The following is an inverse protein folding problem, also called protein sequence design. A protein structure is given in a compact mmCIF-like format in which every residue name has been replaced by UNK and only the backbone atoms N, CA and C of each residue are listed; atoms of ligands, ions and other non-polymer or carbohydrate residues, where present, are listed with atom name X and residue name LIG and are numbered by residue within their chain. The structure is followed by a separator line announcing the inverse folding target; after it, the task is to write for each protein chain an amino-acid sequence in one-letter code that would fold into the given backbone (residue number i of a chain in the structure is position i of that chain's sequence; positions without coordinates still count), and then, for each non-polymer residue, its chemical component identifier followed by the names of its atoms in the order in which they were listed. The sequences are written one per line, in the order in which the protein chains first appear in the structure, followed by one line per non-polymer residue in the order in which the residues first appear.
data_IF_864030844931
#
_entry.id   IF_864030844931
#
_cell.length_a   1.000
_cell.length_b   1.000
_cell.length_c   1.000
_cell.angle_alpha   90.00
_cell.angle_beta   90.00
_cell.angle_gamma   90.00
#
_symmetry.space_group_name_H-M   'P 1'
#
loop_
_entity.id
_entity.type
_entity.pdbx_description
1 polymer ?
#
# COMPACT_ATOMS: atom_id res chain seq x y z
N UNK A 1 -16.67 -28.84 32.12
CA UNK A 1 -16.73 -27.59 32.86
C UNK A 1 -15.77 -26.72 33.40
N UNK A 2 -15.34 -25.18 32.58
CA UNK A 2 -14.15 -24.74 33.10
C UNK A 2 -14.07 -24.07 34.19
N UNK A 3 -13.03 -23.80 34.64
CA UNK A 3 -12.48 -22.64 35.58
C UNK A 3 -11.26 -23.11 36.41
N UNK A 4 -10.34 -22.42 36.70
CA UNK A 4 -10.16 -20.60 36.68
C UNK A 4 -8.24 -20.42 37.29
N UNK A 5 -7.66 -19.94 36.71
CA UNK A 5 -7.16 -18.61 37.68
C UNK A 5 -5.44 -19.16 38.21
N UNK A 6 -4.58 -18.40 38.11
CA UNK A 6 -2.99 -18.61 39.04
C UNK A 6 -2.58 -17.15 38.86
N UNK A 7 -3.21 -16.77 40.40
CA UNK A 7 -2.42 -15.71 41.38
C UNK A 7 -1.68 -14.02 40.73
N UNK A 8 -2.34 -13.33 40.74
CA UNK A 8 -1.85 -11.95 41.40
C UNK A 8 -0.61 -12.06 43.01
N UNK A 9 -0.17 -11.19 42.80
CA UNK A 9 0.52 -10.46 44.02
C UNK A 9 1.40 -9.25 44.12
N UNK A 10 1.32 -8.33 45.05
CA UNK A 10 1.76 -6.88 44.95
C UNK A 10 2.77 -6.25 45.64
N UNK A 11 2.79 -5.07 45.67
CA UNK A 11 3.21 -3.99 46.53
C UNK A 11 3.19 -2.93 46.31
N UNK A 12 2.56 -2.31 47.26
CA UNK A 12 2.36 -1.76 48.52
C UNK A 12 2.83 0.59 47.72
N UNK A 13 1.74 1.01 47.96
CA UNK A 13 1.11 2.61 48.42
C UNK A 13 2.21 3.32 49.05
N UNK A 14 1.84 4.66 48.82
CA UNK A 14 2.56 6.01 49.47
C UNK A 14 1.36 7.06 48.63
N UNK A 15 0.71 7.57 49.84
CA UNK A 15 -0.61 8.50 49.10
C UNK A 15 0.02 9.80 50.35
N UNK A 16 0.36 10.92 49.78
CA UNK A 16 0.66 12.31 50.49
C UNK A 16 -0.86 12.75 49.95
N UNK A 17 -1.39 13.50 50.80
CA UNK A 17 -2.06 14.79 50.30
C UNK A 17 -2.18 16.35 51.02
N UNK A 18 -2.12 17.30 50.64
CA UNK A 18 -2.20 18.36 51.42
C UNK A 18 -1.84 19.89 50.37
N UNK A 19 -2.97 21.05 50.75
CA UNK A 19 -3.90 21.74 50.30
C UNK A 19 -3.37 22.67 49.15
N UNK A 20 -4.64 22.99 48.28
CA UNK A 20 -5.12 24.67 47.75
C UNK A 20 -3.43 25.60 47.24
N UNK A 21 -3.23 26.05 46.29
CA UNK A 21 -3.39 27.17 45.54
C UNK A 21 -3.24 27.16 44.07
N UNK A 22 -4.11 28.09 43.54
CA UNK A 22 -4.57 28.38 41.69
C UNK A 22 -3.29 27.86 41.02
N UNK A 23 -3.60 27.54 39.87
CA UNK A 23 -3.05 27.50 38.36
C UNK A 23 -3.84 26.58 37.29
N UNK A 24 -4.59 27.13 36.42
CA UNK A 24 -5.12 26.42 34.99
C UNK A 24 -4.87 24.98 34.73
N UNK A 25 -6.16 24.83 34.15
CA UNK A 25 -7.07 23.20 33.79
C UNK A 25 -5.75 23.69 32.12
N UNK A 26 -4.81 23.14 32.07
CA UNK A 26 -4.16 22.69 30.86
C UNK A 26 -4.92 21.58 30.38
N UNK A 27 -6.46 21.26 30.07
CA UNK A 27 -6.42 20.14 29.07
C UNK A 27 -5.32 19.93 28.35
N UNK A 28 -4.57 19.08 28.07
CA UNK A 28 -4.08 18.51 26.95
C UNK A 28 -5.06 18.04 26.55
N UNK A 29 -5.75 18.83 25.00
CA UNK A 29 -6.75 17.91 23.93
C UNK A 29 -5.91 17.39 23.24
N UNK A 30 -6.23 16.12 23.55
CA UNK A 30 -6.05 14.92 22.54
C UNK A 30 -6.94 15.03 21.32
N UNK A 31 -6.03 15.90 20.71
CA UNK A 31 -6.29 16.49 19.56
C UNK A 31 -5.90 14.68 18.61
N UNK A 32 -6.50 14.10 18.99
CA UNK A 32 -7.04 12.95 17.91
C UNK A 32 -7.13 13.26 16.49
N UNK A 33 -6.35 13.55 15.83
CA UNK A 33 -6.39 14.30 14.41
C UNK A 33 -7.46 13.12 13.84
N UNK A 34 -8.83 13.86 13.07
CA UNK A 34 -9.27 12.98 12.46
C UNK A 34 -8.86 12.00 11.64
N UNK A 35 -8.63 10.75 11.72
CA UNK A 35 -7.67 9.77 10.63
C UNK A 35 -8.72 9.91 9.27
N UNK A 36 -8.47 10.49 8.46
CA UNK A 36 -9.18 10.71 7.00
C UNK A 36 -9.76 9.23 6.72
N UNK A 37 -10.75 9.42 5.99
CA UNK A 37 -11.51 8.50 5.64
C UNK A 37 -10.94 7.21 4.38
N UNK A 38 -10.26 6.21 4.69
CA UNK A 38 -9.54 5.46 3.30
C UNK A 38 -11.26 4.95 2.96
N UNK A 39 -11.10 5.01 1.47
CA UNK A 39 -11.61 5.00 0.18
C UNK A 39 -11.36 3.13 0.28
N UNK A 40 -11.83 3.12 -0.38
CA UNK A 40 -11.25 1.47 -0.80
C UNK A 40 -11.61 0.83 -2.27
N UNK A 41 -11.59 0.21 -2.95
CA UNK A 41 -11.80 -0.55 -4.11
C UNK A 41 -11.52 -1.75 -4.72
N UNK A 42 -11.98 -2.95 -4.70
CA UNK A 42 -11.51 -4.09 -4.93
C UNK A 42 -12.11 -4.24 -5.82
N UNK A 43 -10.69 -5.15 -6.24
CA UNK A 43 -11.12 -5.95 -7.96
C UNK A 43 -10.05 -7.16 -8.35
N UNK A 44 -10.33 -7.43 -9.26
CA UNK A 44 -8.47 -8.01 -10.26
C UNK A 44 -7.98 -7.42 -11.66
N UNK A 45 -7.80 -6.50 -11.67
CA UNK A 45 -7.13 -6.05 -12.96
C UNK A 45 -6.23 -6.42 -13.36
N UNK A 46 -6.16 -7.15 -13.92
CA UNK A 46 -4.78 -7.84 -14.58
C UNK A 46 -4.03 -7.70 -15.79
N UNK A 47 -2.84 -8.05 -15.70
CA UNK A 47 -2.64 -8.20 -17.53
C UNK A 47 -1.44 -9.11 -17.38
N UNK A 48 -1.83 -10.06 -18.67
CA UNK A 48 -0.28 -11.21 -19.18
C UNK A 48 0.53 -10.45 -19.78
N UNK A 49 1.76 -10.83 -20.24
CA UNK A 49 2.71 -11.00 -21.01
C UNK A 49 3.60 -11.59 -20.73
N UNK A 50 3.75 -12.56 -22.40
CA UNK A 50 4.45 -13.64 -22.11
C UNK A 50 4.74 -14.72 -20.49
N UNK A 51 5.22 -14.52 -19.45
CA UNK A 51 4.87 -15.51 -18.76
C UNK A 51 5.20 -14.72 -17.15
N UNK A 52 4.41 -13.51 -17.58
CA UNK A 52 4.55 -12.51 -16.50
C UNK A 52 3.09 -12.19 -16.56
N UNK A 53 2.33 -12.49 -15.03
CA UNK A 53 1.14 -11.62 -14.99
C UNK A 53 1.13 -10.91 -13.85
N UNK A 54 1.04 -9.44 -13.98
CA UNK A 54 0.56 -8.57 -12.64
C UNK A 54 -0.96 -8.11 -12.85
N UNK A 55 -0.97 -8.38 -11.05
CA UNK A 55 -2.71 -8.31 -10.78
C UNK A 55 -2.13 -6.92 -10.02
N UNK A 56 -3.29 -5.93 -10.06
CA UNK A 56 -4.05 -4.98 -8.59
C UNK A 56 -5.46 -5.89 -8.35
N UNK A 57 -5.20 -5.55 -6.74
CA UNK A 57 -6.54 -6.02 -6.49
C UNK A 57 -7.49 -5.60 -5.35
N UNK A 58 -6.79 -4.23 -5.34
CA UNK A 58 -7.10 -3.39 -3.83
C UNK A 58 -6.02 -1.87 -4.34
N UNK A 59 -7.13 -1.08 -4.67
CA UNK A 59 -7.13 0.59 -4.50
C UNK A 59 -7.39 1.48 -3.41
N UNK A 60 -7.16 1.94 -2.51
CA UNK A 60 -6.89 2.81 -1.30
C UNK A 60 -6.88 4.11 -2.05
N UNK A 61 -7.59 4.83 -1.26
CA UNK A 61 -7.58 6.34 -1.27
C UNK A 61 -8.04 7.49 -0.52
N UNK A 62 -6.98 8.10 0.64
CA UNK A 62 -7.33 8.85 1.19
C UNK A 62 -6.42 10.49 1.03
N UNK A 63 -7.57 11.01 1.35
CA UNK A 63 -6.97 12.69 1.11
C UNK A 63 -6.33 12.76 -0.25
N UNK A 64 -6.59 12.50 -1.11
CA UNK A 64 -5.92 11.83 -2.87
C UNK A 64 -4.93 11.43 -3.14
N UNK A 65 -3.85 10.59 -2.21
CA UNK A 65 -2.95 10.17 -2.25
C UNK A 65 -3.43 8.29 -2.40
N UNK A 66 -3.19 8.12 -3.59
CA UNK A 66 -3.62 6.91 -3.70
C UNK A 66 -2.24 5.66 -3.50
N UNK A 67 -2.66 4.10 -2.99
CA UNK A 67 -2.40 3.11 -2.52
C UNK A 67 -2.96 1.77 -3.48
N UNK A 68 -2.02 1.85 -4.52
CA UNK A 68 -2.16 0.09 -5.13
C UNK A 68 -1.67 -1.02 -4.40
N UNK A 69 -2.58 -2.21 -4.31
CA UNK A 69 -1.86 -3.57 -4.05
C UNK A 69 -1.54 -4.34 -4.89
N UNK A 70 -0.42 -4.74 -5.25
CA UNK A 70 -0.39 -5.27 -6.58
C UNK A 70 0.65 -6.59 -6.12
N UNK A 71 0.24 -7.72 -7.03
CA UNK A 71 0.57 -9.08 -7.10
C UNK A 71 1.35 -9.25 -8.81
N UNK A 72 2.68 -9.75 -8.78
CA UNK A 72 3.23 -10.00 -9.99
C UNK A 72 3.38 -11.77 -9.56
N UNK A 73 3.13 -12.22 -10.57
CA UNK A 73 3.23 -14.25 -11.28
C UNK A 73 4.14 -14.01 -11.67
N UNK A 74 5.28 -15.03 -11.85
CA UNK A 74 6.31 -15.53 -12.67
C UNK A 74 5.84 -17.04 -13.06
N UNK A 75 5.38 -16.77 -14.14
CA UNK A 75 5.04 -18.89 -14.41
C UNK A 75 6.42 -19.43 -14.85
N UNK A 76 7.48 -18.50 -15.36
CA UNK A 76 8.65 -18.99 -15.87
C UNK A 76 9.08 -20.07 -14.85
N UNK A 77 10.57 -20.72 -15.99
CA UNK A 77 11.39 -21.54 -15.49
C UNK A 77 13.17 -20.61 -14.50
N UNK A 78 12.85 -19.61 -15.21
CA UNK A 78 14.05 -18.50 -14.62
C UNK A 78 13.25 -17.37 -13.84
N UNK A 79 14.80 -16.09 -12.99
CA UNK A 79 13.94 -15.56 -12.39
C UNK A 79 13.97 -14.30 -13.22
N UNK A 80 13.10 -13.31 -12.99
CA UNK A 80 12.66 -12.18 -13.16
C UNK A 80 13.10 -10.79 -12.53
N UNK A 81 13.26 -9.51 -12.58
CA UNK A 81 13.38 -8.47 -11.81
C UNK A 81 12.54 -7.54 -12.65
N UNK A 82 11.58 -7.03 -11.87
CA UNK A 82 11.06 -5.96 -11.84
C UNK A 82 11.10 -4.99 -11.27
N UNK A 83 12.20 -3.93 -11.48
CA UNK A 83 12.79 -2.83 -10.53
C UNK A 83 11.74 -1.68 -10.58
N UNK A 84 12.08 -1.34 -9.60
CA UNK A 84 11.07 -0.21 -8.60
C UNK A 84 11.02 0.81 -8.92
N UNK A 85 11.88 1.48 -9.42
CA UNK A 85 12.36 2.86 -10.87
C UNK A 85 11.76 2.86 -11.86
N UNK A 86 11.42 1.59 -12.55
CA UNK A 86 10.36 1.13 -13.61
C UNK A 86 8.81 1.33 -13.28
N UNK A 87 8.57 1.66 -12.18
CA UNK A 87 7.20 1.56 -11.65
C UNK A 87 6.78 3.11 -12.31
N UNK A 88 5.86 3.37 -13.18
CA UNK A 88 4.96 4.17 -13.48
C UNK A 88 3.38 4.25 -13.61
N UNK A 89 2.62 5.26 -13.15
CA UNK A 89 1.26 5.24 -12.75
C UNK A 89 0.61 6.02 -13.67
N UNK A 90 -0.38 6.18 -14.94
CA UNK A 90 -0.73 7.18 -15.38
C UNK A 90 -2.33 6.99 -15.21
N UNK A 91 -2.78 8.43 -15.28
CA UNK A 91 -4.49 8.79 -15.16
C UNK A 91 -5.00 8.71 -16.53
N UNK A 92 -6.12 8.94 -16.45
CA UNK A 92 -7.08 8.88 -17.82
C UNK A 92 -7.17 10.44 -18.10
N UNK A 93 -6.44 11.29 -17.80
CA UNK A 93 -6.27 12.54 -18.11
C UNK A 93 -4.98 12.66 -18.13
N UNK A 94 -3.96 11.93 -18.48
CA UNK A 94 -2.75 11.78 -19.07
C UNK A 94 -1.74 12.54 -18.31
N UNK A 95 -1.85 12.57 -16.70
CA UNK A 95 -0.76 12.58 -16.02
C UNK A 95 -0.44 11.25 -15.37
N UNK A 96 1.32 11.77 -15.56
CA UNK A 96 2.46 10.68 -14.75
C UNK A 96 2.54 11.00 -13.40
N UNK A 97 2.55 9.82 -12.55
CA UNK A 97 2.82 9.64 -10.98
C UNK A 97 3.96 8.50 -11.14
N UNK A 98 4.94 8.65 -10.37
CA UNK A 98 6.07 7.83 -9.81
C UNK A 98 5.02 7.62 -8.15
N UNK A 99 6.05 6.15 -7.90
CA UNK A 99 6.20 5.85 -6.91
C UNK A 99 6.96 6.14 -5.61
N UNK A 100 6.22 6.82 -4.33
CA UNK A 100 6.88 7.83 -3.62
C UNK A 100 7.41 6.54 -2.60
N UNK A 101 7.08 5.45 -2.14
CA UNK A 101 7.38 4.36 -1.93
C UNK A 101 6.54 2.99 -2.30
N UNK A 102 7.38 1.89 -2.14
CA UNK A 102 7.32 0.39 -2.87
C UNK A 102 7.84 -0.23 -1.52
N UNK A 103 6.78 -1.09 -1.24
CA UNK A 103 6.68 -2.70 0.12
C UNK A 103 7.30 -3.84 -1.31
N UNK A 104 7.91 -3.22 -2.72
CA UNK A 104 7.93 -4.01 -3.56
C UNK A 104 9.53 -3.93 -3.93
N UNK A 105 9.86 -5.30 -3.99
CA UNK A 105 11.39 -5.63 -3.44
C UNK A 105 12.05 -6.34 -5.34
N UNK A 106 10.72 -5.79 -5.91
CA UNK A 106 11.41 -6.24 -7.48
C UNK A 106 11.75 -7.44 -8.29
N UNK A 107 11.82 -8.33 -7.04
CA UNK A 107 12.84 -10.25 -7.39
C UNK A 107 10.98 -10.58 -7.68
N UNK A 108 11.33 -11.38 -9.00
CA UNK A 108 10.46 -12.28 -9.06
C UNK A 108 11.26 -13.93 -9.04
N UNK A 109 11.16 -14.79 -8.09
CA UNK A 109 11.86 -16.07 -8.52
C UNK A 109 10.80 -16.73 -9.31
N UNK A 110 11.67 -18.15 -9.89
CA UNK A 110 11.42 -19.10 -10.90
C UNK A 110 9.62 -19.36 -10.20
N UNK A 111 8.75 -19.56 -10.99
CA UNK A 111 7.69 -20.13 -10.50
C UNK A 111 6.60 -19.82 -9.80
N UNK A 112 7.33 -18.25 -9.03
CA UNK A 112 6.94 -17.40 -7.61
C UNK A 112 6.06 -16.37 -8.20
N UNK A 113 5.38 -15.76 -6.82
CA UNK A 113 4.86 -14.50 -7.16
C UNK A 113 5.48 -13.91 -6.07
N UNK A 114 5.51 -12.06 -6.33
CA UNK A 114 5.60 -11.44 -5.39
C UNK A 114 4.68 -10.28 -5.40
N UNK A 115 4.18 -9.90 -3.98
CA UNK A 115 3.44 -8.93 -3.75
C UNK A 115 3.35 -7.59 -2.98
N UNK A 116 3.48 -6.48 -3.43
CA UNK A 116 3.38 -5.45 -2.75
C UNK A 116 3.10 -4.30 -2.71
N UNK A 117 2.83 -2.72 -2.20
CA UNK A 117 2.51 -1.81 -2.22
C UNK A 117 2.76 -0.59 -3.40
N UNK A 118 2.19 0.38 -3.96
CA UNK A 118 2.81 1.05 -5.13
C UNK A 118 2.10 2.63 -4.14
N UNK A 119 2.58 2.98 -3.95
CA UNK A 119 1.85 4.69 -3.51
C UNK A 119 2.75 5.65 -4.16
N UNK A 120 1.45 6.56 -4.80
CA UNK A 120 2.02 7.20 -5.47
C UNK A 120 2.39 8.93 -4.97
N UNK A 121 3.26 9.50 -5.55
CA UNK A 121 4.06 10.73 -4.96
C UNK A 121 3.05 11.99 -4.83
N UNK A 122 1.83 11.90 -5.36
CA UNK A 122 1.48 13.34 -5.43
C UNK A 122 0.13 12.81 -5.18
N UNK A 123 -0.71 13.58 -5.07
CA UNK A 123 -2.18 13.55 -5.08
C UNK A 123 -2.88 13.46 -6.50
N UNK A 124 -3.41 12.43 -6.55
CA UNK A 124 -4.69 12.42 -7.40
C UNK A 124 -5.32 13.11 -7.71
N UNK A 125 -5.57 14.11 -9.20
CA UNK A 125 -6.36 14.95 -9.33
C UNK A 125 -8.09 15.12 -9.38
N UNK A 126 -8.68 15.70 -9.17
CA UNK A 126 -10.20 15.50 -9.24
C UNK A 126 -10.88 15.36 -10.33
N UNK A 127 -11.76 14.64 -10.52
CA UNK A 127 -12.22 14.18 -12.03
C UNK A 127 -11.58 12.42 -12.33
N UNK A 128 -10.26 12.56 -11.73
CA UNK A 128 -9.53 11.41 -12.15
C UNK A 128 -10.55 9.83 -11.95
N UNK A 129 -10.61 9.09 -13.34
CA UNK A 129 -11.79 8.03 -13.00
C UNK A 129 -10.53 6.46 -12.69
N UNK A 130 -9.54 6.36 -13.48
CA UNK A 130 -9.06 5.38 -13.78
C UNK A 130 -7.73 5.16 -13.71
N UNK A 131 -6.97 4.66 -13.34
CA UNK A 131 -5.21 5.08 -13.90
C UNK A 131 -4.70 3.29 -14.14
N UNK A 132 -3.64 3.03 -14.59
CA UNK A 132 -2.59 2.10 -15.76
C UNK A 132 -1.43 2.30 -15.12
N UNK A 133 -1.15 1.05 -14.40
CA UNK A 133 0.18 0.73 -13.44
C UNK A 133 1.09 -0.01 -14.63
N UNK A 134 2.06 0.85 -14.58
CA UNK A 134 3.11 -0.03 -16.04
C UNK A 134 4.33 0.09 -15.09
N UNK A 135 4.91 -1.11 -15.08
CA UNK A 135 5.91 -1.87 -14.91
C UNK A 135 6.91 -1.77 -16.14
N UNK A 136 8.11 -1.38 -16.28
CA UNK A 136 9.19 -1.21 -17.14
C UNK A 136 10.74 -1.50 -16.63
N UNK A 137 11.56 -1.88 -18.10
CA UNK A 137 13.05 -2.14 -17.36
C UNK A 137 12.60 -3.51 -16.88
N UNK A 138 12.11 -4.27 -17.52
CA UNK A 138 11.73 -5.86 -16.73
C UNK A 138 12.78 -6.50 -17.41
N UNK A 139 13.55 -7.21 -16.05
CA UNK A 139 14.56 -8.27 -17.43
C UNK A 139 14.64 -9.73 -16.52
N UNK A 140 15.18 -10.68 -17.42
CA UNK A 140 15.34 -11.97 -17.21
C UNK A 140 15.31 -12.78 -18.40
N UNK A 141 15.38 -14.29 -18.25
CA UNK A 141 15.47 -14.56 -19.59
C UNK A 141 13.97 -14.79 -20.31
N UNK A 142 13.35 -14.92 -19.78
CA UNK A 142 11.76 -14.94 -19.58
C UNK A 142 10.86 -13.43 -19.35
N UNK A 143 11.57 -12.54 -19.48
CA UNK A 143 11.10 -11.15 -19.62
C UNK A 143 10.10 -11.01 -20.96
N UNK A 144 8.90 -10.29 -20.70
CA UNK A 144 8.13 -9.76 -21.78
C UNK A 144 8.36 -9.06 -22.64
N UNK A 145 8.65 -9.34 -23.85
CA UNK A 145 8.99 -8.59 -24.98
C UNK A 145 8.66 -6.89 -24.69
N UNK A 146 9.79 -5.73 -25.25
CA UNK A 146 9.83 -4.97 -24.75
C UNK A 146 9.90 -4.41 -23.45
N UNK A 147 10.55 -5.50 -22.19
CA UNK A 147 10.23 -4.88 -21.10
C UNK A 147 9.45 -4.59 -20.42
N UNK A 148 8.39 -4.55 -20.62
CA UNK A 148 6.97 -3.48 -20.03
C UNK A 148 5.82 -4.33 -19.42
N UNK A 149 5.35 -4.11 -19.11
CA UNK A 149 3.71 -4.74 -18.83
C UNK A 149 2.97 -3.42 -18.03
N UNK A 150 1.78 -3.33 -18.74
CA UNK A 150 0.61 -2.10 -18.12
C UNK A 150 -0.36 -2.98 -17.78
N UNK A 151 -1.39 -2.59 -16.51
CA UNK A 151 -2.55 -2.58 -16.07
C UNK A 151 -3.18 -1.53 -16.00
N UNK A 152 -4.21 -1.67 -16.87
CA UNK A 152 -5.15 -1.15 -17.24
C UNK A 152 -6.52 -0.31 -16.64
N UNK A 153 -7.03 0.38 -16.16
CA UNK A 153 -8.46 0.68 -16.22
C UNK A 153 -8.86 0.34 -14.73
N UNK A 154 -7.96 0.34 -14.05
CA UNK A 154 -7.55 0.07 -11.95
C UNK A 154 -8.64 1.57 -11.76
N UNK A 155 -9.65 1.15 -11.39
CA UNK A 155 -10.62 2.43 -10.93
C UNK A 155 -9.76 3.09 -9.33
N UNK A 156 -10.35 4.49 -9.29
CA UNK A 156 -10.32 4.96 -7.92
C UNK A 156 -11.91 4.75 -7.35
N UNK A 157 -11.57 4.36 -5.95
CA UNK A 157 -12.71 4.53 -4.92
C UNK A 157 -12.99 5.85 -4.93
N UNK A 158 -14.63 6.12 -4.85
CA UNK A 158 -15.71 6.99 -4.96
C UNK A 158 -15.65 7.75 -3.12
#
# INVERSE_FOLDING_TARGET
MSSENSAAKPNVTVTTTSQDTLGTPDAALDVTEPSADVKVATGSFKQQRGMLTVEVTRVEAANGRVKLFVTATNASQARMTLPVDGIAVLDDLKRTYTASSSKWDGLLTQGGSNSGTVVLDEKVGAGVKSLTLTFSSISGQFAPTGASVSVAGIPLPK
#
